data_IF_787314472772
#
_entry.id   IF_787314472772
#
_cell.length_a   1.000
_cell.length_b   1.000
_cell.length_c   1.000
_cell.angle_alpha   90.00
_cell.angle_beta   90.00
_cell.angle_gamma   90.00
#
_symmetry.space_group_name_H-M   'P 1'
#
loop_
_entity.id
_entity.type
_entity.pdbx_description
1 polymer ?
#
# COMPACT_ATOMS: atom_id res chain seq x y z
N UNK A 1 16.82 11.50 7.33
CA UNK A 1 17.01 10.92 8.86
C UNK A 1 15.97 9.39 8.22
N UNK A 2 15.49 9.69 7.53
CA UNK A 2 14.61 8.18 7.40
C UNK A 2 15.85 7.07 6.91
N UNK A 3 16.53 7.32 6.10
CA UNK A 3 17.43 6.17 5.59
C UNK A 3 18.55 5.70 6.88
N UNK A 4 18.76 6.99 8.21
CA UNK A 4 19.07 6.45 9.62
C UNK A 4 18.26 5.53 9.97
N UNK A 5 16.80 5.91 9.85
CA UNK A 5 15.69 5.11 11.23
C UNK A 5 16.06 3.73 10.30
N UNK A 6 15.95 3.33 9.17
CA UNK A 6 16.06 2.41 8.44
C UNK A 6 16.99 1.54 8.67
N UNK A 7 18.45 1.93 8.34
CA UNK A 7 19.82 1.10 9.39
C UNK A 7 19.48 1.04 10.63
N UNK A 8 19.17 1.85 11.71
CA UNK A 8 19.31 1.18 12.71
C UNK A 8 18.27 0.26 13.32
N UNK A 9 16.74 -0.14 12.78
CA UNK A 9 16.17 -0.94 13.03
C UNK A 9 15.95 -2.82 12.52
N UNK A 10 16.78 -2.74 11.47
CA UNK A 10 16.69 -4.06 10.38
C UNK A 10 17.63 -4.22 9.52
N UNK A 11 18.87 -4.60 10.04
CA UNK A 11 20.29 -4.59 9.17
C UNK A 11 19.86 -6.05 8.54
N UNK A 12 19.65 -6.74 9.21
CA UNK A 12 19.30 -7.95 8.85
C UNK A 12 17.91 -8.35 7.53
N UNK A 13 16.70 -7.16 7.44
CA UNK A 13 15.63 -7.10 6.60
C UNK A 13 16.63 -6.47 5.20
N UNK A 14 17.53 -5.37 5.36
CA UNK A 14 18.09 -4.95 4.33
C UNK A 14 19.21 -6.06 3.66
N UNK A 15 20.05 -6.32 4.31
CA UNK A 15 20.84 -7.81 3.84
C UNK A 15 19.53 -8.39 2.91
N UNK A 16 18.88 -9.17 3.38
CA UNK A 16 17.84 -9.62 2.56
C UNK A 16 17.70 -9.55 1.46
N UNK A 17 16.83 -8.09 1.50
CA UNK A 17 16.54 -7.33 0.31
C UNK A 17 17.61 -7.00 -0.44
N UNK A 18 18.82 -6.79 -0.33
CA UNK A 18 20.18 -7.07 -0.85
C UNK A 18 20.30 -8.09 -1.95
N UNK A 19 20.13 -9.04 -1.02
CA UNK A 19 20.81 -10.58 -1.67
C UNK A 19 19.34 -11.01 -2.61
N UNK A 20 18.08 -10.70 -1.87
CA UNK A 20 17.05 -10.60 -3.02
C UNK A 20 17.07 -9.81 -4.45
N UNK A 21 18.06 -8.41 -4.50
CA UNK A 21 17.85 -8.01 -5.75
C UNK A 21 18.52 -8.63 -7.60
N UNK A 22 19.35 -10.06 -6.73
CA UNK A 22 19.60 -10.55 -8.33
C UNK A 22 18.17 -11.71 -9.33
N UNK A 23 17.34 -11.00 -8.80
CA UNK A 23 16.23 -11.59 -9.29
C UNK A 23 14.75 -11.01 -9.21
N UNK A 24 14.61 -9.71 -10.32
CA UNK A 24 13.65 -8.39 -10.34
C UNK A 24 12.58 -9.20 -10.43
N UNK A 25 12.31 -10.51 -10.90
CA UNK A 25 10.43 -10.80 -10.65
C UNK A 25 10.26 -11.65 -9.51
N UNK A 26 11.27 -11.85 -8.88
CA UNK A 26 10.51 -12.31 -7.34
C UNK A 26 10.67 -11.32 -6.37
N UNK A 27 10.86 -10.38 -6.89
CA UNK A 27 10.95 -9.14 -6.01
C UNK A 27 9.24 -8.44 -6.12
N UNK A 28 9.00 -8.46 -7.04
CA UNK A 28 7.54 -7.90 -6.77
C UNK A 28 6.56 -9.05 -6.57
N UNK A 29 6.80 -10.40 -6.24
CA UNK A 29 6.12 -11.20 -5.74
C UNK A 29 6.29 -10.92 -4.43
N UNK A 30 7.60 -11.17 -3.86
CA UNK A 30 7.79 -10.28 -2.38
C UNK A 30 7.00 -9.83 -1.48
N UNK A 31 6.87 -8.59 -2.39
CA UNK A 31 6.53 -7.09 -1.96
C UNK A 31 5.02 -7.43 -1.48
N UNK A 32 3.77 -7.95 -1.56
CA UNK A 32 2.52 -8.35 -1.32
C UNK A 32 2.67 -9.07 0.04
N UNK A 33 3.80 -10.14 0.29
CA UNK A 33 4.00 -10.68 1.19
C UNK A 33 4.75 -9.54 2.35
N UNK A 34 5.90 -9.22 2.00
CA UNK A 34 6.24 -7.91 2.87
C UNK A 34 5.40 -7.11 3.35
N UNK A 35 4.75 -6.82 2.42
CA UNK A 35 3.91 -5.55 3.05
C UNK A 35 2.29 -6.45 3.93
N UNK A 36 1.85 -7.68 3.29
CA UNK A 36 1.07 -7.82 4.52
C UNK A 36 1.82 -8.77 6.02
N UNK A 37 3.62 -8.57 6.02
CA UNK A 37 4.19 -8.52 6.92
C UNK A 37 4.39 -7.21 8.19
N UNK A 38 4.00 -6.04 7.01
CA UNK A 38 4.20 -4.80 7.63
C UNK A 38 3.23 -4.64 9.08
N UNK A 39 1.68 -5.18 8.20
CA UNK A 39 0.55 -4.77 9.55
C UNK A 39 0.60 -5.23 10.82
N UNK A 40 1.11 -6.31 10.98
CA UNK A 40 1.36 -6.44 12.90
C UNK A 40 2.01 -5.53 13.19
N UNK A 41 2.72 -4.72 12.44
CA UNK A 41 3.35 -3.53 13.28
C UNK A 41 2.74 -2.09 13.53
N UNK A 42 1.72 -2.22 13.14
CA UNK A 42 0.81 -0.81 13.14
C UNK A 42 -0.32 -1.41 14.33
N UNK A 43 -0.09 -2.02 14.61
CA UNK A 43 -0.35 -2.65 16.24
C UNK A 43 -2.53 -2.78 16.27
N UNK A 44 -2.93 -2.43 14.82
CA UNK A 44 -4.05 -2.45 14.77
C UNK A 44 -4.88 -4.09 14.34
N UNK A 45 -5.95 -4.45 14.97
CA UNK A 45 -6.44 -5.59 14.44
C UNK A 45 -6.45 -6.06 13.40
N UNK A 46 -6.03 -7.09 12.78
CA UNK A 46 -6.13 -8.51 11.47
C UNK A 46 -7.47 -8.76 11.79
N UNK A 47 -8.58 -8.30 11.19
CA UNK A 47 -9.82 -9.06 11.66
C UNK A 47 -10.92 -9.90 10.57
N UNK A 48 -11.29 -11.61 10.28
CA UNK A 48 -11.98 -11.93 9.53
C UNK A 48 -12.87 -10.55 9.00
N UNK A 49 -13.66 -11.01 7.75
CA UNK A 49 -14.95 -10.24 7.32
C UNK A 49 -16.28 -9.79 7.99
N UNK A 50 -16.70 -11.00 8.67
CA UNK A 50 -17.32 -10.84 9.49
C UNK A 50 -17.56 -10.12 10.60
N UNK A 51 -16.12 -9.64 11.45
CA UNK A 51 -15.97 -9.04 12.42
C UNK A 51 -15.87 -7.54 12.05
N UNK A 52 -14.97 -7.52 10.94
CA UNK A 52 -14.46 -6.37 10.32
C UNK A 52 -16.16 -5.71 9.59
N UNK A 53 -16.84 -6.25 9.14
CA UNK A 53 -18.26 -5.81 8.64
C UNK A 53 -19.16 -5.01 9.87
N UNK A 54 -18.88 -5.65 10.88
CA UNK A 54 -19.64 -5.71 12.40
C UNK A 54 -18.98 -4.35 13.26
N UNK A 55 -17.90 -4.19 12.64
CA UNK A 55 -16.83 -3.17 13.59
C UNK A 55 -17.20 -2.14 13.07
N UNK A 56 -17.52 -1.38 14.58
CA UNK A 56 -17.79 0.12 14.57
C UNK A 56 -17.19 1.75 15.25
N UNK A 57 -16.26 0.95 15.70
CA UNK A 57 -15.38 1.82 16.06
C UNK A 57 -13.69 1.55 16.43
N UNK A 58 -13.09 2.63 16.13
CA UNK A 58 -11.90 2.34 15.92
C UNK A 58 -11.09 2.22 14.68
N UNK A 59 -9.49 1.32 14.83
CA UNK A 59 -8.85 0.69 13.34
C UNK A 59 -8.57 -0.68 13.32
N UNK A 60 -9.73 -1.19 12.12
CA UNK A 60 -9.20 -2.52 11.89
C UNK A 60 -8.88 -2.84 10.57
N UNK A 61 -7.99 -3.93 9.98
CA UNK A 61 -8.12 -4.18 8.97
C UNK A 61 -8.78 -5.55 8.25
N UNK A 62 -9.05 -5.82 7.51
CA UNK A 62 -9.23 -6.94 6.11
C UNK A 62 -8.29 -7.96 6.57
N UNK A 63 -8.59 -9.03 7.41
CA UNK A 63 -8.23 -10.09 7.07
C UNK A 63 -8.19 -11.14 5.19
N UNK A 64 -7.06 -11.20 4.36
CA UNK A 64 -7.44 -11.47 3.18
C UNK A 64 -5.86 -11.35 2.17
N UNK A 65 -5.76 -11.94 1.29
CA UNK A 65 -5.47 -12.09 0.11
C UNK A 65 -6.39 -10.96 -1.40
N UNK A 66 -5.19 -10.87 -1.43
CA UNK A 66 -5.73 -9.82 -2.82
C UNK A 66 -6.94 -10.14 -3.41
N UNK A 67 -7.50 -11.42 -3.69
CA UNK A 67 -8.80 -11.65 -4.23
C UNK A 67 -9.68 -11.89 -3.83
N UNK A 68 -9.35 -11.86 -2.27
CA UNK A 68 -10.46 -11.81 -1.39
C UNK A 68 -10.95 -10.18 -0.55
N UNK A 69 -10.06 -9.51 -0.68
CA UNK A 69 -9.86 -8.17 -0.29
C UNK A 69 -10.81 -7.45 -1.64
N UNK A 70 -10.22 -7.76 -3.06
CA UNK A 70 -11.32 -7.56 -4.68
C UNK A 70 -12.55 -7.54 -4.08
N UNK A 71 -12.91 -9.18 -3.75
CA UNK A 71 -14.02 -9.59 -3.81
C UNK A 71 -15.20 -8.63 -2.73
N UNK A 72 -14.43 -8.33 -1.59
CA UNK A 72 -15.61 -7.68 -0.38
C UNK A 72 -15.32 -6.16 -1.34
N UNK A 73 -14.41 -5.63 -1.71
CA UNK A 73 -14.63 -4.27 -2.55
C UNK A 73 -15.83 -4.03 -3.39
N UNK A 74 -15.44 -4.86 -4.43
CA UNK A 74 -16.84 -5.42 -5.57
C UNK A 74 -17.96 -5.25 -4.87
N UNK A 75 -18.50 -5.76 -3.53
CA UNK A 75 -19.61 -6.22 -3.14
C UNK A 75 -20.33 -4.93 -1.97
N UNK A 76 -19.23 -4.53 -1.31
CA UNK A 76 -19.13 -3.33 -0.35
C UNK A 76 -19.13 -2.03 -1.11
N UNK A 77 -18.39 -1.87 -1.48
CA UNK A 77 -17.79 -0.71 -1.66
C UNK A 77 -17.90 -0.08 -3.13
N UNK A 78 -18.34 -0.46 -3.86
CA UNK A 78 -18.70 0.03 -5.34
C UNK A 78 -17.09 -0.94 -6.41
N UNK A 79 -16.84 -1.38 -6.27
CA UNK A 79 -15.37 -1.72 -6.68
C UNK A 79 -15.49 -2.02 -7.53
N UNK A 80 -14.83 -1.48 -9.19
CA UNK A 80 -15.13 -2.02 -10.22
C UNK A 80 -13.67 -2.12 -11.41
N UNK A 81 -12.68 -1.56 -10.69
CA UNK A 81 -11.48 -2.01 -11.32
C UNK A 81 -10.74 -3.27 -11.01
N UNK A 82 -10.64 -3.42 -12.59
CA UNK A 82 -9.72 -5.08 -12.53
C UNK A 82 -8.75 -4.94 -12.27
N UNK A 83 -8.30 -4.98 -10.39
CA UNK A 83 -7.22 -5.37 -10.22
C UNK A 83 -7.07 -5.84 -8.43
N UNK A 84 -6.43 -6.42 -8.43
CA UNK A 84 -6.47 -6.83 -6.35
C UNK A 84 -6.11 -5.34 -5.23
N UNK A 85 -6.39 -5.84 -4.45
CA UNK A 85 -6.18 -4.93 -3.53
C UNK A 85 -5.18 -5.16 -2.55
N UNK A 86 -4.01 -4.37 -2.09
CA UNK A 86 -3.47 -4.92 -0.68
C UNK A 86 -2.93 -4.82 0.64
N UNK A 87 -4.70 -3.97 1.05
CA UNK A 87 -5.17 -3.52 2.03
C UNK A 87 -6.57 -2.99 1.96
N UNK A 88 -7.98 -3.44 2.91
CA UNK A 88 -8.54 -2.89 3.06
C UNK A 88 -8.70 -2.21 4.54
N UNK A 89 -8.69 -1.13 4.68
CA UNK A 89 -8.97 -0.78 6.25
C UNK A 89 -10.09 -0.01 6.94
N UNK A 90 -10.52 0.06 8.19
CA UNK A 90 -11.66 0.90 8.36
C UNK A 90 -11.57 1.50 9.21
N UNK A 91 -11.67 2.92 9.40
CA UNK A 91 -11.31 3.71 10.49
C UNK A 91 -13.50 4.28 10.98
N UNK A 92 -13.09 3.52 11.79
CA UNK A 92 -14.76 3.97 12.71
C UNK A 92 -15.82 3.15 11.46
N UNK A 93 -16.62 4.18 11.18
CA UNK A 93 -17.03 3.71 9.93
C UNK A 93 -16.75 3.88 8.08
N UNK A 94 -15.57 5.02 8.09
CA UNK A 94 -15.28 4.71 7.23
C UNK A 94 -14.29 4.02 6.21
N UNK A 95 -14.40 3.52 5.03
CA UNK A 95 -13.61 2.52 4.68
C UNK A 95 -12.62 3.20 3.84
N UNK A 96 -10.70 2.43 4.10
CA UNK A 96 -9.81 2.73 3.05
C UNK A 96 -9.53 1.83 2.38
N UNK A 97 -9.02 1.52 1.00
CA UNK A 97 -8.98 0.93 0.36
C UNK A 97 -7.56 1.50 -0.19
N UNK A 98 -6.52 0.12 -0.48
CA UNK A 98 -4.56 0.57 -0.99
C UNK A 98 -4.66 -0.41 -1.64
N UNK A 99 -3.14 -0.12 -2.65
CA UNK A 99 -2.48 -0.58 -3.35
C UNK A 99 -1.20 -0.36 -2.87
N UNK A 100 0.14 -1.48 -3.12
CA UNK A 100 1.10 -0.78 -2.25
C UNK A 100 2.24 -1.26 -3.30
N UNK A 101 3.53 -0.85 -3.59
CA UNK A 101 4.35 -0.88 -4.51
C UNK A 101 5.62 -0.08 -3.90
N UNK A 102 6.85 -0.86 -3.60
CA UNK A 102 8.03 -0.54 -4.10
C UNK A 102 8.56 -0.59 -5.27
N UNK A 103 9.20 0.91 -5.36
CA UNK A 103 9.62 1.00 -6.60
C UNK A 103 11.32 1.56 -6.59
N UNK A 104 12.10 0.36 -7.01
CA UNK A 104 13.67 0.44 -7.08
C UNK A 104 14.37 1.43 -8.00
N UNK A 105 13.83 1.95 -9.19
CA UNK A 105 14.24 2.56 -10.24
C UNK A 105 13.38 3.31 -10.75
N UNK A 106 13.99 4.01 -11.91
CA UNK A 106 13.29 5.23 -12.68
C UNK A 106 12.55 4.20 -14.26
N UNK A 107 13.18 3.04 -13.84
CA UNK A 107 12.80 2.88 -15.68
C UNK A 107 11.36 2.49 -16.28
N UNK A 108 11.10 1.68 -17.37
CA UNK A 108 10.36 1.57 -17.54
C UNK A 108 9.41 0.73 -17.31
N UNK A 109 9.43 -0.55 -16.61
CA UNK A 109 8.83 -1.53 -15.87
C UNK A 109 8.54 -0.82 -14.56
N UNK A 110 9.41 -0.27 -13.53
CA UNK A 110 8.77 0.63 -12.47
C UNK A 110 7.90 1.66 -12.65
N UNK A 111 7.68 2.38 -13.94
CA UNK A 111 6.42 3.38 -14.32
C UNK A 111 5.68 2.65 -14.88
N UNK A 112 5.48 1.85 -15.10
CA UNK A 112 4.77 1.18 -15.28
C UNK A 112 3.78 0.49 -13.94
N UNK A 113 4.78 -0.09 -13.15
CA UNK A 113 4.14 -0.83 -11.72
C UNK A 113 3.49 0.83 -11.29
N UNK A 114 4.10 1.97 -10.81
CA UNK A 114 3.99 3.24 -10.41
C UNK A 114 2.30 3.79 -11.11
N UNK A 115 2.08 3.39 -12.50
CA UNK A 115 0.70 3.92 -13.22
C UNK A 115 -0.09 3.14 -12.69
N UNK A 116 0.24 1.53 -12.48
CA UNK A 116 -0.72 0.55 -12.12
C UNK A 116 -1.46 0.63 -10.41
N UNK A 117 -0.72 1.62 -9.71
CA UNK A 117 -0.62 2.03 -8.32
C UNK A 117 -1.60 3.14 -8.72
N UNK A 118 -1.32 4.12 -9.38
CA UNK A 118 -1.92 5.43 -9.36
C UNK A 118 -3.99 5.03 -9.88
N UNK A 119 -3.64 3.89 -10.81
CA UNK A 119 -4.94 3.83 -11.52
C UNK A 119 -6.18 4.00 -10.10
N UNK A 120 -6.05 3.34 -8.89
CA UNK A 120 -7.16 3.09 -8.27
C UNK A 120 -7.10 4.11 -7.28
N UNK A 121 -6.25 5.05 -7.26
CA UNK A 121 -6.97 6.61 -6.90
C UNK A 121 -7.47 7.50 -8.20
N UNK A 122 -7.20 7.14 -9.17
CA UNK A 122 -7.65 8.17 -10.13
C UNK A 122 -9.04 7.68 -10.78
N UNK A 123 -9.22 6.12 -10.74
CA UNK A 123 -10.08 5.57 -11.72
C UNK A 123 -11.43 5.20 -10.18
N UNK A 124 -11.00 5.23 -8.95
CA UNK A 124 -12.15 4.85 -7.92
C UNK A 124 -12.89 6.22 -7.24
N UNK A 125 -13.84 6.04 -7.76
CA UNK A 125 -14.93 7.42 -7.83
C UNK A 125 -16.10 7.22 -6.97
N UNK A 126 -15.90 6.33 -5.78
CA UNK A 126 -17.36 5.95 -4.66
C UNK A 126 -17.13 6.33 -3.75
N UNK A 127 -17.96 6.88 -3.16
CA UNK A 127 -18.25 7.84 -1.52
C UNK A 127 -17.65 7.10 -0.56
N UNK A 128 -18.07 5.53 -1.22
CA UNK A 128 -17.84 4.55 0.29
C UNK A 128 -16.90 4.22 1.15
N UNK A 129 -15.74 4.09 0.16
CA UNK A 129 -14.24 4.66 0.58
C UNK A 129 -13.24 5.36 0.26
N UNK A 130 -12.16 5.80 0.65
CA UNK A 130 -10.67 6.40 0.58
C UNK A 130 -10.18 5.40 0.04
N UNK A 131 -9.53 5.78 -1.63
CA UNK A 131 -8.64 5.24 -2.34
C UNK A 131 -7.24 5.53 -1.88
N UNK A 132 -6.12 5.13 -1.82
CA UNK A 132 -4.63 5.36 -1.57
C UNK A 132 -4.06 4.68 -2.54
N UNK A 133 -2.46 5.10 -2.80
CA UNK A 133 -1.25 4.49 -3.04
C UNK A 133 -0.60 4.99 -2.12
N UNK A 134 0.14 3.01 -1.24
CA UNK A 134 1.60 3.17 -0.51
C UNK A 134 2.38 2.79 -1.37
N UNK A 135 3.54 4.10 -1.90
CA UNK A 135 4.44 3.80 -2.76
C UNK A 135 5.61 4.35 -1.82
N UNK A 136 6.83 3.39 -1.91
CA UNK A 136 7.85 3.24 -1.27
C UNK A 136 9.21 3.49 -2.32
N UNK A 137 10.47 3.21 -1.78
CA UNK A 137 11.37 3.65 -2.87
C UNK A 137 12.02 4.84 -3.48
N UNK A 138 12.33 4.64 -5.03
CA UNK A 138 12.93 5.86 -5.43
C UNK A 138 12.35 7.16 -5.66
N UNK A 139 11.47 7.14 -5.68
CA UNK A 139 9.96 7.75 -6.02
C UNK A 139 10.08 8.88 -5.40
N UNK A 140 10.67 8.69 -3.66
CA UNK A 140 10.54 9.96 -2.51
C UNK A 140 11.92 10.52 -2.78
N UNK A 141 13.17 9.98 -3.66
CA UNK A 141 14.29 11.08 -3.79
C UNK A 141 14.07 12.07 -4.47
N UNK A 142 14.10 13.44 -4.44
CA UNK A 142 14.21 14.53 -4.66
C UNK A 142 15.07 14.67 -6.22
N UNK A 143 14.26 14.46 -7.31
CA UNK A 143 14.43 14.41 -8.43
C UNK A 143 13.68 15.46 -9.36
N UNK A 144 13.94 15.49 -10.89
CA UNK A 144 12.75 16.08 -11.59
C UNK A 144 12.22 14.45 -12.50
N UNK A 145 12.47 13.73 -11.88
CA UNK A 145 11.72 12.39 -12.38
C UNK A 145 9.89 12.41 -12.68
N UNK A 146 9.81 12.34 -13.29
CA UNK A 146 8.11 11.80 -13.55
C UNK A 146 7.04 11.16 -12.27
N UNK A 147 8.20 10.68 -11.82
CA UNK A 147 7.12 9.72 -10.30
C UNK A 147 7.73 10.98 -9.16
N UNK A 148 8.58 11.19 -8.77
CA UNK A 148 8.80 12.38 -8.12
C UNK A 148 7.65 13.70 -7.64
N UNK A 149 7.80 14.37 -9.40
CA UNK A 149 6.89 15.20 -10.13
C UNK A 149 5.51 15.13 -9.56
N UNK A 150 5.10 14.24 -9.75
CA UNK A 150 3.79 13.51 -9.77
C UNK A 150 3.42 13.18 -8.26
N UNK A 151 3.70 12.64 -7.42
CA UNK A 151 3.94 12.40 -6.17
C UNK A 151 3.61 13.80 -4.83
N UNK A 152 4.04 14.85 -5.30
CA UNK A 152 4.28 16.13 -4.83
C UNK A 152 3.13 16.86 -5.14
N UNK A 153 2.25 16.56 -6.39
CA UNK A 153 0.96 17.01 -6.32
C UNK A 153 -0.05 16.45 -6.16
N UNK A 154 0.19 14.91 -5.72
CA UNK A 154 -1.23 14.17 -4.99
C UNK A 154 -1.25 13.46 -3.97
N UNK A 155 -0.52 14.69 -2.50
CA UNK A 155 0.15 14.41 -1.41
C UNK A 155 -1.23 13.15 -0.57
N UNK A 156 -2.56 13.91 -0.92
CA UNK A 156 -3.81 13.64 -0.09
C UNK A 156 -4.03 11.70 -0.46
N UNK A 157 -3.63 10.93 -1.47
CA UNK A 157 -4.08 9.88 -1.83
C UNK A 157 -2.89 8.97 -1.98
N UNK A 158 -1.14 9.60 -2.23
CA UNK A 158 -0.38 9.14 -1.84
C UNK A 158 0.46 8.66 -0.93
N UNK A 159 1.14 7.51 -0.07
CA UNK A 159 1.81 7.83 1.14
C UNK A 159 2.83 7.08 0.89
N UNK A 160 3.70 6.60 2.03
CA UNK A 160 5.14 5.70 2.54
C UNK A 160 4.31 5.23 2.99
N UNK A 161 4.17 3.93 3.18
CA UNK A 161 3.82 2.60 4.14
C UNK A 161 4.28 2.66 6.01
N UNK A 162 5.54 3.82 5.75
CA UNK A 162 5.76 4.17 7.07
C UNK A 162 5.02 4.98 7.57
N UNK A 163 4.28 5.80 6.73
CA UNK A 163 3.28 6.97 6.95
C UNK A 163 0.98 6.63 7.50
N UNK A 164 1.70 4.92 7.01
CA UNK A 164 0.06 4.57 7.00
C UNK A 164 -0.80 4.57 8.29
N UNK A 165 0.18 4.07 9.49
CA UNK A 165 -0.28 4.37 10.96
C UNK A 165 -0.49 5.67 11.01
N UNK A 166 -0.20 6.88 10.64
CA UNK A 166 -0.58 8.29 11.29
C UNK A 166 -1.48 8.29 9.90
N UNK A 167 -1.92 8.16 8.66
CA UNK A 167 -2.77 8.29 7.66
C UNK A 167 -3.96 7.90 8.37
N UNK A 168 -4.26 6.40 9.12
CA UNK A 168 -5.10 5.77 9.86
C UNK A 168 -5.72 6.39 10.88
N UNK A 169 -5.25 7.26 11.65
CA UNK A 169 -5.40 8.16 12.94
C UNK A 169 -5.87 8.88 12.61
#
# INVERSE_FOLDING_TARGET
DTLRSMQRGNLKGFEAMIDGVEEPKELNRQMGTMFQAFFPQLNYPIIPEYKFKSSANGIAILDGADSKLKSFAEQELDYSIDKGLDIIAKVDKKYVIGEAKFLTDFGGHQNAQFKDALTLVDDYDSPKATAIAILDGVLWIKSKSKMFLTVSKKEKSILSALLLGEFLE
#
